data_IF_010522930529
#
_entry.id   IF_010522930529
#
_cell.length_a   1.000
_cell.length_b   1.000
_cell.length_c   1.000
_cell.angle_alpha   90.00
_cell.angle_beta   90.00
_cell.angle_gamma   90.00
#
_symmetry.space_group_name_H-M   'P 1'
#
loop_
_entity.id
_entity.type
_entity.pdbx_description
1 polymer ?
#
# COMPACT_ATOMS: atom_id res chain seq x y z
N UNK A 1 6.95 -33.04 1.63
CA UNK A 1 6.91 -31.64 1.21
C UNK A 1 8.18 -31.36 1.79
N UNK A 2 9.67 -30.98 0.98
CA UNK A 2 10.50 -30.35 1.66
C UNK A 2 10.69 -29.18 1.59
N UNK A 3 11.55 -28.94 2.74
CA UNK A 3 11.66 -27.06 2.73
C UNK A 3 12.87 -26.80 1.96
N UNK A 4 12.53 -25.88 1.58
CA UNK A 4 13.46 -25.43 0.08
C UNK A 4 14.48 -24.87 0.79
N UNK A 5 15.79 -25.33 -0.01
CA UNK A 5 17.53 -24.71 0.46
C UNK A 5 17.51 -23.10 0.62
N UNK A 6 17.71 -22.53 1.59
CA UNK A 6 17.76 -21.63 1.52
C UNK A 6 18.97 -20.27 1.17
N UNK A 7 19.43 -19.24 0.74
CA UNK A 7 20.37 -18.57 0.99
C UNK A 7 20.44 -17.63 2.12
N UNK A 8 21.41 -16.79 2.22
CA UNK A 8 21.37 -16.22 3.39
C UNK A 8 20.84 -14.37 3.84
N UNK A 9 20.48 -14.14 4.44
CA UNK A 9 19.48 -12.77 4.64
C UNK A 9 19.99 -11.97 3.89
N UNK A 10 19.14 -11.07 3.45
CA UNK A 10 19.49 -9.66 2.27
C UNK A 10 19.28 -8.68 3.10
N UNK A 11 19.22 -8.08 3.27
CA UNK A 11 18.38 -6.66 3.51
C UNK A 11 18.44 -5.65 2.34
N UNK A 12 17.42 -5.08 1.64
CA UNK A 12 16.71 -4.39 0.49
C UNK A 12 16.67 -2.93 0.29
N UNK A 13 16.75 -2.57 1.75
CA UNK A 13 17.21 -1.10 2.07
C UNK A 13 18.42 -0.64 3.10
N UNK A 14 18.93 0.67 3.16
CA UNK A 14 20.02 0.91 3.81
C UNK A 14 19.39 2.66 4.20
N UNK A 15 20.28 3.33 5.34
CA UNK A 15 20.23 4.18 5.86
C UNK A 15 20.06 4.30 7.83
N UNK A 16 19.65 5.05 8.20
CA UNK A 16 19.37 5.55 9.74
C UNK A 16 18.30 5.23 9.94
N UNK A 17 17.33 4.92 9.25
CA UNK A 17 15.69 5.29 8.96
C UNK A 17 15.27 3.99 9.25
N UNK A 18 14.16 3.79 10.16
CA UNK A 18 13.43 2.76 10.23
C UNK A 18 12.52 2.12 8.91
N UNK A 19 12.77 1.11 8.10
CA UNK A 19 12.26 0.62 6.67
C UNK A 19 11.27 -0.56 7.66
N UNK A 20 9.86 -0.69 6.99
CA UNK A 20 9.21 -1.86 6.82
C UNK A 20 8.40 -1.77 5.31
N UNK A 21 7.86 -2.98 5.56
CA UNK A 21 6.82 -3.45 4.33
C UNK A 21 5.26 -2.73 4.35
N UNK A 22 5.19 -2.11 3.51
CA UNK A 22 3.86 -1.11 3.38
C UNK A 22 2.76 -1.67 3.33
N UNK A 23 2.58 -3.37 3.76
CA UNK A 23 1.33 -4.35 3.66
C UNK A 23 1.13 -4.89 4.84
N UNK A 24 0.05 -5.59 4.93
CA UNK A 24 -0.23 -6.34 6.07
C UNK A 24 0.19 -7.95 5.50
N UNK A 25 -0.05 -9.07 6.80
CA UNK A 25 0.52 -10.20 6.02
C UNK A 25 -0.86 -10.32 4.98
N UNK A 26 -0.38 -11.67 4.07
CA UNK A 26 -0.84 -12.25 3.10
C UNK A 26 -1.38 -10.73 1.69
N UNK A 27 -1.11 -9.07 1.88
CA UNK A 27 -0.91 -8.96 1.06
C UNK A 27 0.43 -8.64 0.24
N UNK A 28 0.72 -9.08 -1.11
CA UNK A 28 1.70 -8.90 -1.85
C UNK A 28 2.01 -7.49 -1.81
N UNK A 29 3.42 -6.73 -1.21
CA UNK A 29 4.53 -5.85 -1.84
C UNK A 29 4.97 -5.75 -2.98
N UNK A 30 5.22 -6.88 -3.67
CA UNK A 30 5.90 -6.65 -5.15
C UNK A 30 5.13 -6.63 -6.20
N UNK A 31 5.90 -5.75 -6.98
CA UNK A 31 4.86 -5.59 -8.65
C UNK A 31 5.01 -7.10 -9.72
N UNK A 32 4.33 -7.05 -9.96
CA UNK A 32 4.30 -7.91 -11.32
C UNK A 32 5.94 -8.51 -11.89
N UNK A 33 6.57 -7.39 -11.83
CA UNK A 33 8.00 -8.46 -12.32
C UNK A 33 9.02 -8.76 -10.94
N UNK A 34 8.41 -8.25 -9.85
CA UNK A 34 9.60 -8.30 -8.62
C UNK A 34 10.41 -7.63 -8.62
N UNK A 35 10.70 -6.40 -9.42
CA UNK A 35 11.55 -5.30 -9.26
C UNK A 35 11.41 -4.18 -8.35
N UNK A 36 10.17 -4.25 -7.58
CA UNK A 36 9.99 -3.00 -6.79
C UNK A 36 9.10 -3.43 -5.27
N UNK A 37 9.22 -3.39 -4.23
CA UNK A 37 8.55 -3.70 -3.63
C UNK A 37 8.13 -2.19 -2.58
N UNK A 38 6.55 -2.07 -1.97
CA UNK A 38 6.54 -0.90 -1.29
C UNK A 38 6.23 -1.02 -0.49
N UNK A 39 7.64 -0.23 0.51
CA UNK A 39 8.24 -0.19 1.69
C UNK A 39 7.53 1.24 2.36
N UNK A 40 7.45 1.65 3.22
CA UNK A 40 7.04 2.95 4.05
C UNK A 40 8.86 3.16 4.90
N UNK A 41 9.08 4.52 5.05
CA UNK A 41 10.15 4.71 5.70
C UNK A 41 9.48 5.94 6.84
N UNK A 42 10.29 5.90 7.89
CA UNK A 42 10.19 6.40 9.39
C UNK A 42 11.32 6.31 10.24
N UNK A 43 11.72 8.23 10.88
CA UNK A 43 11.96 7.97 12.13
C UNK A 43 11.46 7.76 13.61
N UNK A 44 10.29 6.83 13.33
CA UNK A 44 9.83 7.03 14.88
C UNK A 44 9.93 5.08 15.12
N UNK A 45 10.76 5.32 16.62
CA UNK A 45 11.52 3.54 16.60
C UNK A 45 10.82 2.97 18.13
N UNK A 46 10.52 3.98 18.56
CA UNK A 46 9.96 3.90 20.36
C UNK A 46 8.98 4.19 20.88
N UNK A 47 8.24 4.81 19.86
CA UNK A 47 6.54 5.36 19.64
C UNK A 47 5.51 4.84 19.14
N UNK A 48 4.43 5.30 19.76
CA UNK A 48 3.45 4.36 18.29
C UNK A 48 3.37 5.77 17.30
N UNK A 49 2.91 6.04 15.72
CA UNK A 49 2.47 6.74 14.93
C UNK A 49 1.60 7.42 15.52
N UNK A 50 1.43 9.06 15.41
CA UNK A 50 -0.02 9.62 15.34
C UNK A 50 0.25 10.51 13.89
N UNK A 51 -1.68 10.96 13.62
CA UNK A 51 -1.40 11.39 12.46
C UNK A 51 -0.64 12.65 12.14
N UNK A 52 0.01 13.10 13.05
CA UNK A 52 1.16 14.32 13.32
C UNK A 52 2.52 13.75 12.80
N UNK A 53 2.59 12.51 12.39
CA UNK A 53 3.62 11.17 11.82
C UNK A 53 3.30 10.58 10.33
N UNK A 54 3.73 11.60 9.60
CA UNK A 54 3.29 10.85 8.20
C UNK A 54 4.88 10.18 7.80
N UNK A 55 4.50 8.83 7.06
CA UNK A 55 5.80 8.38 6.87
C UNK A 55 6.02 7.98 5.20
N UNK A 56 6.97 8.48 4.55
CA UNK A 56 6.99 8.58 3.32
C UNK A 56 6.65 6.50 2.84
N UNK A 57 5.85 6.30 1.92
CA UNK A 57 5.66 5.21 1.17
C UNK A 57 6.16 5.33 -0.13
N UNK A 58 7.35 4.44 -0.46
CA UNK A 58 8.16 4.50 -1.50
C UNK A 58 8.20 2.93 -2.21
N UNK A 59 8.77 2.37 -3.30
CA UNK A 59 9.27 1.34 -4.24
C UNK A 59 10.64 1.33 -3.39
N UNK A 60 11.25 0.39 -3.22
CA UNK A 60 12.16 -0.66 -3.49
C UNK A 60 12.96 -0.83 -4.25
N UNK A 61 13.69 -0.59 -5.24
CA UNK A 61 14.23 -1.25 -6.62
C UNK A 61 14.98 -2.60 -6.11
N UNK A 62 14.74 -3.58 -5.94
CA UNK A 62 15.08 -5.09 -5.75
C UNK A 62 16.51 -5.21 -6.55
N UNK A 63 17.11 -4.52 -8.14
CA UNK A 63 18.36 -4.50 -8.40
C UNK A 63 19.67 -3.57 -7.49
N UNK A 64 18.99 -2.80 -7.33
CA UNK A 64 19.68 -1.15 -7.03
C UNK A 64 19.70 -1.74 -5.41
N UNK A 65 18.83 -1.41 -4.78
CA UNK A 65 18.39 -1.50 -3.48
C UNK A 65 18.01 0.16 -3.11
N UNK A 66 17.15 0.86 -4.15
CA UNK A 66 17.26 2.32 -3.57
C UNK A 66 15.89 2.29 -3.39
N UNK A 67 15.71 3.23 -2.55
CA UNK A 67 14.35 3.51 -2.18
C UNK A 67 14.32 4.59 -2.42
N UNK A 68 13.17 4.96 -3.45
CA UNK A 68 12.44 5.42 -4.41
C UNK A 68 11.10 6.01 -3.76
N UNK A 69 10.98 7.46 -3.18
CA UNK A 69 9.88 8.44 -2.34
C UNK A 69 9.04 8.23 -3.15
N UNK A 70 7.50 7.98 -3.14
CA UNK A 70 6.54 8.41 -4.20
C UNK A 70 5.74 9.52 -3.61
N UNK A 71 5.44 9.08 -2.30
CA UNK A 71 4.33 10.03 -1.54
C UNK A 71 4.29 9.87 -0.13
N UNK A 72 3.46 10.57 0.72
CA UNK A 72 3.45 10.35 2.38
C UNK A 72 1.91 9.96 2.48
N UNK A 73 1.97 9.15 4.19
CA UNK A 73 0.83 9.04 4.16
C UNK A 73 0.67 9.03 6.02
N UNK A 74 -0.47 9.68 6.54
CA UNK A 74 -0.53 9.59 8.12
C UNK A 74 -1.50 8.47 8.35
N UNK A 75 -2.40 7.59 7.39
CA UNK A 75 -2.79 6.52 8.02
C UNK A 75 -1.75 4.98 7.86
N UNK A 76 -0.82 4.49 8.86
CA UNK A 76 -0.31 3.66 9.07
C UNK A 76 0.30 3.02 10.47
N UNK A 77 0.47 2.26 10.66
CA UNK A 77 1.35 1.55 11.81
C UNK A 77 2.41 0.35 11.58
N UNK A 78 3.06 0.35 12.69
CA UNK A 78 4.64 -0.68 12.34
C UNK A 78 3.61 -2.32 12.12
N UNK A 79 2.80 -2.78 12.51
CA UNK A 79 1.84 -3.57 12.26
C UNK A 79 1.50 -4.03 10.76
N UNK A 80 0.62 -3.07 10.41
CA UNK A 80 0.12 -3.07 9.17
C UNK A 80 0.52 -2.09 8.16
N UNK A 81 1.42 -1.71 8.23
CA UNK A 81 2.15 -0.71 7.21
C UNK A 81 0.70 0.42 7.13
N UNK A 82 0.81 1.18 5.92
CA UNK A 82 -0.40 1.71 5.53
C UNK A 82 -1.94 0.79 5.14
N UNK A 83 -1.44 -0.61 4.69
CA UNK A 83 -2.32 -1.59 3.74
C UNK A 83 -1.58 -1.40 2.50
N UNK A 84 -0.80 -1.16 2.06
CA UNK A 84 -0.13 -0.46 0.53
C UNK A 84 -0.40 -2.03 -0.42
N UNK A 85 -0.95 -2.25 -1.00
CA UNK A 85 -0.71 -3.36 -2.10
C UNK A 85 -0.93 -3.02 -3.82
N UNK A 86 -0.77 -3.77 -5.01
CA UNK A 86 -0.42 -3.46 -5.92
C UNK A 86 -2.20 -4.20 -6.65
N UNK A 87 -2.62 -3.44 -7.40
CA UNK A 87 -4.00 -4.06 -7.96
C UNK A 87 -3.79 -4.80 -8.85
N UNK A 88 -4.09 -5.93 -9.04
CA UNK A 88 -4.44 -6.87 -9.85
C UNK A 88 -4.54 -6.50 -11.39
N UNK A 89 -5.31 -5.51 -11.55
CA UNK A 89 -5.38 -4.81 -13.03
C UNK A 89 -4.55 -4.08 -13.45
N UNK A 90 -3.78 -3.94 -12.62
CA UNK A 90 -3.05 -2.93 -13.08
C UNK A 90 -1.03 -2.89 -12.31
N UNK A 91 -0.79 -4.35 -12.19
CA UNK A 91 0.09 -4.77 -11.19
C UNK A 91 1.74 -4.72 -11.02
N UNK A 92 1.64 -3.24 -12.26
CA UNK A 92 3.18 -3.14 -12.62
C UNK A 92 3.22 -1.52 -12.48
N UNK A 93 1.70 -0.75 -12.77
CA UNK A 93 1.62 0.45 -12.70
C UNK A 93 1.08 1.47 -11.71
N UNK A 94 0.08 0.62 -10.65
CA UNK A 94 -1.13 1.09 -9.53
C UNK A 94 -0.73 0.66 -8.58
N UNK A 95 -0.79 1.13 -7.60
CA UNK A 95 -1.06 0.79 -6.28
C UNK A 95 -1.77 1.29 -5.57
N UNK A 96 -2.68 0.95 -4.10
CA UNK A 96 -3.41 1.43 -3.32
C UNK A 96 -3.01 1.33 -1.97
N UNK A 97 -3.62 2.07 -1.73
CA UNK A 97 -2.89 2.74 0.04
C UNK A 97 -3.94 3.14 1.02
N UNK A 98 -4.09 3.16 2.44
CA UNK A 98 -4.29 3.80 3.08
C UNK A 98 -4.01 5.41 3.76
N UNK A 99 -4.83 6.10 3.53
CA UNK A 99 -4.31 7.60 3.99
C UNK A 99 -5.05 8.22 4.61
N UNK A 100 -5.24 9.36 5.41
CA UNK A 100 -5.79 10.60 5.93
C UNK A 100 -5.66 12.43 5.68
N UNK A 101 -6.77 12.12 4.62
CA UNK A 101 -6.43 13.35 3.99
C UNK A 101 -7.99 14.49 4.49
N UNK A 102 -7.46 15.53 4.77
CA UNK A 102 -8.51 16.49 5.36
C UNK A 102 -9.72 16.12 6.55
N UNK A 103 -8.92 15.09 7.58
CA UNK A 103 -9.43 14.81 8.38
C UNK A 103 -10.31 13.42 8.15
N UNK A 104 -10.19 12.86 6.95
CA UNK A 104 -11.13 11.63 6.28
C UNK A 104 -9.91 10.39 6.44
N UNK A 105 -10.17 9.21 6.40
CA UNK A 105 -9.77 7.95 6.08
C UNK A 105 -9.49 8.14 4.77
N UNK A 106 -8.98 7.84 3.58
CA UNK A 106 -9.25 7.34 2.44
C UNK A 106 -8.15 6.11 2.03
N UNK A 107 -8.62 5.57 1.03
CA UNK A 107 -7.61 4.84 0.41
C UNK A 107 -7.28 5.67 -0.92
N UNK A 108 -5.93 5.61 -1.21
CA UNK A 108 -5.74 6.48 -2.69
C UNK A 108 -4.75 5.17 -3.60
N UNK A 109 -5.61 5.41 -4.74
CA UNK A 109 -4.95 4.78 -5.86
C UNK A 109 -4.38 5.89 -6.63
N UNK A 110 -3.01 5.26 -6.83
CA UNK A 110 -1.82 5.84 -7.46
C UNK A 110 -1.15 5.26 -8.75
N UNK A 111 -0.53 6.27 -9.62
CA UNK A 111 -0.23 5.47 -10.79
C UNK A 111 1.70 5.64 -10.29
N UNK A 112 2.28 4.51 -9.89
CA UNK A 112 4.25 5.04 -9.23
C UNK A 112 4.84 5.40 -10.55
N UNK A 113 4.42 5.41 -11.41
CA UNK A 113 5.51 6.09 -12.84
C UNK A 113 4.53 7.06 -13.25
N UNK A 114 3.33 7.86 -13.20
CA UNK A 114 3.10 9.40 -13.32
C UNK A 114 2.98 9.86 -12.29
N UNK A 115 2.26 9.63 -11.02
CA UNK A 115 2.18 9.89 -10.02
C UNK A 115 0.61 10.47 -9.35
N UNK A 116 -0.13 10.28 -10.84
CA UNK A 116 -1.53 10.40 -10.70
C UNK A 116 -2.13 9.76 -9.83
N UNK A 117 -2.96 10.46 -9.04
CA UNK A 117 -3.94 9.44 -8.01
C UNK A 117 -5.24 9.85 -7.80
N UNK A 118 -6.15 9.23 -7.55
CA UNK A 118 -7.85 9.17 -7.14
C UNK A 118 -8.24 8.44 -5.64
N UNK A 119 -8.70 8.95 -4.85
CA UNK A 119 -9.25 9.11 -3.60
C UNK A 119 -10.40 7.83 -3.94
N UNK A 120 -10.38 6.37 -3.10
CA UNK A 120 -11.48 5.75 -3.09
C UNK A 120 -11.48 5.51 -1.52
N UNK A 121 -12.98 5.23 -1.61
CA UNK A 121 -13.47 4.70 0.07
C UNK A 121 -13.53 3.61 0.88
N UNK A 122 -12.38 2.83 0.09
CA UNK A 122 -11.99 1.23 0.75
C UNK A 122 -12.41 0.62 -0.61
N UNK A 123 -12.16 0.72 -1.69
CA UNK A 123 -12.41 -0.70 -3.10
C UNK A 123 -12.16 -1.61 -2.71
N UNK A 124 -12.57 -2.39 -3.37
CA UNK A 124 -13.08 -4.08 -3.38
C UNK A 124 -13.04 -4.75 -4.56
N UNK A 125 -12.27 -5.41 -5.35
CA UNK A 125 -12.59 -5.74 -6.76
C UNK A 125 -13.33 -7.31 -6.19
N UNK A 126 -14.24 -7.49 -6.49
CA UNK A 126 -14.50 -9.26 -6.95
C UNK A 126 -13.54 -9.96 -7.87
N UNK A 127 -13.45 -10.97 -7.48
CA UNK A 127 -12.12 -11.94 -7.90
C UNK A 127 -12.61 -12.21 -9.31
N UNK A 128 -13.94 -12.36 -9.96
CA UNK A 128 -14.10 -12.16 -11.48
C UNK A 128 -14.05 -11.06 -12.14
N UNK A 129 -13.82 -9.53 -11.26
CA UNK A 129 -13.53 -8.49 -12.35
C UNK A 129 -15.03 -8.08 -12.60
N UNK A 130 -16.01 -8.43 -11.68
CA UNK A 130 -17.61 -8.07 -11.71
C UNK A 130 -18.16 -6.56 -11.32
N UNK A 131 -17.07 -6.20 -9.76
CA UNK A 131 -18.16 -5.64 -8.68
C UNK A 131 -17.10 -4.94 -8.29
N UNK A 132 -17.50 -4.01 -7.92
CA UNK A 132 -16.37 -3.31 -6.93
C UNK A 132 -16.87 -2.59 -5.94
N UNK A 133 -17.02 -3.49 -4.23
CA UNK A 133 -17.43 -2.82 -3.28
C UNK A 133 -16.70 -1.45 -2.69
N UNK A 134 -17.12 -1.04 -1.91
CA UNK A 134 -16.96 0.44 -1.28
C UNK A 134 -17.14 0.77 -0.16
N UNK A 135 -16.67 1.16 0.87
CA UNK A 135 -17.98 1.88 1.94
C UNK A 135 -18.08 3.07 1.27
N UNK A 136 -19.34 3.61 1.97
CA UNK A 136 -19.94 5.14 1.83
C UNK A 136 -21.13 5.23 2.86
N UNK A 137 -20.75 6.65 2.56
CA UNK A 137 -22.15 7.43 4.23
C UNK A 137 -23.14 7.74 3.15
N UNK A 138 -23.18 7.55 1.88
CA UNK A 138 -24.33 7.80 0.83
C UNK A 138 -25.95 7.73 1.91
N UNK A 139 -25.73 6.69 2.19
CA UNK A 139 -27.60 6.37 3.34
C UNK A 139 -27.53 6.93 4.63
N UNK A 140 -26.66 7.62 5.06
CA UNK A 140 -26.76 8.23 6.00
C UNK A 140 -26.17 7.54 7.56
N UNK A 141 -25.03 6.55 6.98
CA UNK A 141 -23.89 5.72 8.37
C UNK A 141 -23.20 5.30 6.97
N UNK A 142 -22.15 4.99 7.64
CA UNK A 142 -21.69 4.14 6.67
C UNK A 142 -21.85 2.69 6.67
N UNK A 143 -21.92 2.35 5.33
CA UNK A 143 -22.03 1.14 4.57
C UNK A 143 -21.10 0.40 3.82
N UNK A 144 -21.02 -0.75 3.16
CA UNK A 144 -20.27 -1.36 2.49
C UNK A 144 -21.39 -1.26 1.41
N UNK A 145 -21.16 -1.06 0.37
CA UNK A 145 -22.02 -0.99 -0.92
C UNK A 145 -20.82 -1.19 -2.03
N UNK A 146 -22.00 -1.79 -3.17
CA UNK A 146 -21.35 -2.43 -4.26
C UNK A 146 -21.78 -1.91 -5.31
N UNK A 147 -20.93 -1.59 -6.52
CA UNK A 147 -21.56 -1.03 -8.04
C UNK A 147 -21.08 -2.78 -8.65
N UNK A 148 -22.06 -3.14 -9.81
CA UNK A 148 -21.92 -3.92 -10.70
C UNK A 148 -21.78 -3.24 -11.40
N UNK A 149 -20.54 -3.99 -12.51
CA UNK A 149 -20.10 -3.27 -13.63
C UNK A 149 -20.93 -4.69 -14.97
N UNK A 150 -21.65 -3.30 -15.97
CA UNK A 150 -22.25 -4.07 -16.57
C UNK A 150 -21.41 -3.72 -18.05
N UNK A 151 -21.58 -4.88 -18.98
CA UNK A 151 -21.11 -4.78 -20.41
C UNK A 151 -21.97 -3.75 -20.87
#
# INVERSE_FOLDING_TARGET
MAFPTISDVIAITSGAKEHLFASYYGINSWDMSQRFATVLETDIKHQLPTEENPAPLGLVDMTTHEFIPLTETRAWNFQQGCMAHWLGTSPDSLIIYNDLRTGKFVSVIMNVHTGHWRCDLHPRWSPNGNIIGFNSTFSGSRQACVIKLRE
#
